data_IF_192104354395
#
_entry.id   IF_192104354395
#
_cell.length_a   1.000
_cell.length_b   1.000
_cell.length_c   1.000
_cell.angle_alpha   90.00
_cell.angle_beta   90.00
_cell.angle_gamma   90.00
#
_symmetry.space_group_name_H-M   'P 1'
#
loop_
_entity.id
_entity.type
_entity.pdbx_description
1 polymer ?
#
# COMPACT_ATOMS: atom_id res chain seq x y z
N UNK A 1 -20.87 6.52 2.00
CA UNK A 1 -20.38 4.81 2.02
C UNK A 1 -19.50 5.05 2.96
N UNK A 2 -19.01 3.67 3.58
CA UNK A 2 -17.56 3.17 3.87
C UNK A 2 -17.11 2.46 2.52
N UNK A 3 -15.55 3.27 2.14
CA UNK A 3 -15.15 2.25 1.21
C UNK A 3 -14.26 1.32 1.91
N UNK A 4 -13.87 0.75 0.83
CA UNK A 4 -13.19 -1.15 1.46
C UNK A 4 -11.66 -0.57 2.41
N UNK A 5 -11.42 0.35 2.31
CA UNK A 5 -10.25 0.45 3.36
C UNK A 5 -10.20 1.62 4.46
N UNK A 6 -11.75 1.89 4.61
CA UNK A 6 -12.14 2.89 6.03
C UNK A 6 -11.72 2.30 6.67
N UNK A 7 -11.69 0.60 6.81
CA UNK A 7 -10.96 0.06 8.12
C UNK A 7 -10.29 0.37 8.69
N UNK A 8 -8.96 1.03 8.49
CA UNK A 8 -7.89 1.24 8.33
C UNK A 8 -7.63 2.53 8.71
N UNK A 9 -8.38 3.38 8.70
CA UNK A 9 -8.51 4.89 8.93
C UNK A 9 -8.20 5.25 10.42
N UNK A 10 -7.90 3.89 11.73
CA UNK A 10 -7.80 4.28 12.67
C UNK A 10 -6.32 4.42 12.84
N UNK A 11 -5.25 3.40 13.11
CA UNK A 11 -4.61 3.56 13.30
C UNK A 11 -2.94 3.43 12.32
N UNK A 12 -3.81 2.68 10.99
CA UNK A 12 -3.21 2.58 9.66
C UNK A 12 -3.62 3.97 8.40
N UNK A 13 -3.51 4.95 8.88
CA UNK A 13 -3.64 5.68 7.88
C UNK A 13 -3.09 6.57 6.65
N UNK A 14 -2.18 5.71 6.56
CA UNK A 14 -0.94 6.20 5.70
C UNK A 14 -1.94 4.71 4.37
N UNK A 15 -2.23 3.40 4.93
CA UNK A 15 -2.52 2.54 4.60
C UNK A 15 -4.26 2.66 3.93
N UNK A 16 -4.70 3.24 4.58
CA UNK A 16 -6.55 3.33 4.41
C UNK A 16 -6.06 5.00 3.16
N UNK A 17 -5.33 5.69 3.47
CA UNK A 17 -5.27 6.73 1.99
C UNK A 17 -4.97 6.31 0.88
N UNK A 18 -3.68 5.18 0.80
CA UNK A 18 -3.13 4.56 -0.29
C UNK A 18 -4.52 3.70 -1.48
N UNK A 19 -5.39 3.11 0.11
CA UNK A 19 -6.22 2.36 -0.71
C UNK A 19 -7.62 2.76 -1.37
N UNK A 20 -8.01 3.77 -0.39
CA UNK A 20 -8.78 4.66 -0.54
C UNK A 20 -8.93 5.26 -1.82
N UNK A 21 -7.51 6.05 -2.03
CA UNK A 21 -6.75 6.15 -3.68
C UNK A 21 -7.26 5.56 -4.39
N UNK A 22 -6.47 4.18 -4.93
CA UNK A 22 -6.57 3.32 -5.64
C UNK A 22 -8.43 3.37 -5.89
N UNK A 23 -8.90 2.60 -4.99
CA UNK A 23 -10.84 2.74 -4.84
C UNK A 23 -11.38 3.66 -5.90
N UNK A 24 -10.93 5.12 -5.76
CA UNK A 24 -11.41 6.11 -6.03
C UNK A 24 -11.18 6.39 -7.57
N UNK A 25 -10.30 5.52 -8.52
CA UNK A 25 -9.28 5.38 -9.49
C UNK A 25 -10.03 4.54 -10.56
N UNK A 26 -10.18 3.66 -9.90
CA UNK A 26 -10.29 2.26 -10.80
C UNK A 26 -11.54 2.34 -11.90
N UNK A 27 -11.85 2.96 -12.12
CA UNK A 27 -13.12 3.68 -13.24
C UNK A 27 -12.72 4.94 -14.13
N UNK A 28 -11.36 5.41 -13.34
CA UNK A 28 -11.36 6.99 -13.90
C UNK A 28 -9.97 6.72 -14.37
N UNK A 29 -8.84 6.06 -13.73
CA UNK A 29 -7.42 6.00 -14.22
C UNK A 29 -7.47 4.75 -13.26
N UNK A 30 -7.25 3.53 -14.12
CA UNK A 30 -6.62 2.46 -13.85
C UNK A 30 -5.51 2.02 -13.86
N UNK A 31 -4.47 3.33 -14.17
CA UNK A 31 -2.85 3.19 -13.72
C UNK A 31 -2.53 3.70 -12.67
N UNK A 32 -3.59 4.99 -12.11
CA UNK A 32 -3.21 5.75 -10.63
C UNK A 32 -3.78 4.29 -9.49
N UNK A 33 -4.83 3.39 -10.10
CA UNK A 33 -4.98 2.42 -9.26
C UNK A 33 -4.17 1.40 -8.81
N UNK A 34 -3.67 1.04 -9.83
CA UNK A 34 -2.32 -0.01 -9.93
C UNK A 34 -1.32 0.63 -9.34
N UNK A 35 -0.88 1.65 -9.66
CA UNK A 35 0.64 2.35 -8.83
C UNK A 35 0.13 2.26 -7.38
N UNK A 36 -1.09 3.00 -7.27
CA UNK A 36 -1.41 2.93 -5.55
C UNK A 36 -1.78 1.57 -4.99
N UNK A 37 -2.23 0.77 -5.09
CA UNK A 37 -2.07 -0.75 -4.66
C UNK A 37 -0.49 -1.37 -4.71
N UNK A 38 0.41 -1.14 -5.69
CA UNK A 38 1.58 -1.33 -5.66
C UNK A 38 2.16 -0.65 -4.59
N UNK A 39 2.07 0.77 -4.10
CA UNK A 39 2.76 0.98 -2.72
C UNK A 39 1.76 0.91 -1.64
N UNK A 40 0.70 0.50 -1.60
CA UNK A 40 -0.01 -0.05 -0.34
C UNK A 40 0.82 -1.17 -0.03
N UNK A 41 0.73 -2.17 -0.85
CA UNK A 41 1.41 -3.89 -0.57
C UNK A 41 2.57 -3.20 0.18
N UNK A 42 3.92 -2.47 -0.73
CA UNK A 42 5.03 -2.34 -0.24
C UNK A 42 5.34 -1.54 0.95
N UNK A 43 4.21 -1.33 1.44
CA UNK A 43 4.11 -0.22 2.80
C UNK A 43 3.33 -1.23 3.70
N UNK A 44 2.49 -2.26 3.18
CA UNK A 44 2.15 -2.86 4.36
C UNK A 44 3.61 -4.15 4.57
N UNK A 45 3.48 -4.50 3.68
CA UNK A 45 5.40 -5.18 3.86
C UNK A 45 5.91 -4.75 4.78
N UNK A 46 6.81 -3.30 4.90
CA UNK A 46 7.59 -2.85 5.57
C UNK A 46 6.65 -2.89 6.90
N UNK A 47 5.61 -2.34 7.39
CA UNK A 47 4.79 -2.36 8.16
C UNK A 47 5.02 -3.72 9.35
N UNK A 48 4.60 -4.70 8.68
CA UNK A 48 5.27 -6.19 8.63
C UNK A 48 6.20 -6.66 9.11
N UNK A 49 7.43 -6.10 8.56
CA UNK A 49 8.52 -6.64 8.80
C UNK A 49 8.96 -5.59 10.02
N UNK A 50 8.45 -4.50 10.08
CA UNK A 50 8.84 -3.70 11.21
C UNK A 50 8.15 -4.10 12.51
N UNK A 51 7.16 -5.02 12.64
CA UNK A 51 6.14 -5.36 12.96
C UNK A 51 6.72 -6.73 14.23
N UNK A 52 7.64 -7.20 12.99
CA UNK A 52 8.26 -8.55 13.56
C UNK A 52 9.84 -8.45 14.11
N UNK A 53 10.21 -7.33 14.06
CA UNK A 53 11.56 -6.80 14.16
C UNK A 53 12.36 -7.83 13.38
N UNK A 54 11.89 -7.92 11.57
CA UNK A 54 12.35 -8.30 10.61
C UNK A 54 13.33 -7.28 9.74
N UNK A 55 14.85 -7.55 9.61
CA UNK A 55 15.72 -6.45 9.06
C UNK A 55 14.72 -6.81 6.89
N UNK A 56 14.67 -5.49 6.50
CA UNK A 56 14.58 -5.79 5.02
C UNK A 56 15.74 -6.10 4.41
N UNK A 57 15.15 -7.30 3.80
CA UNK A 57 16.39 -7.96 2.86
C UNK A 57 16.41 -6.68 1.57
N UNK A 58 17.09 -5.73 1.48
CA UNK A 58 17.24 -5.04 -0.09
C UNK A 58 17.42 -5.84 -1.21
N UNK A 59 17.34 -6.71 -1.96
CA UNK A 59 17.23 -6.96 -2.98
C UNK A 59 17.72 -6.33 -4.51
N UNK A 60 19.11 -4.75 -4.00
CA UNK A 60 19.06 -4.56 -5.30
C UNK A 60 20.71 -5.13 -5.60
N UNK A 61 20.66 -5.71 -6.63
CA UNK A 61 21.15 -6.75 -7.77
C UNK A 61 20.85 -6.97 -8.79
N UNK A 62 20.19 -6.06 -9.67
CA UNK A 62 19.86 -7.06 -11.08
C UNK A 62 21.03 -5.80 -11.60
N UNK A 63 22.20 -6.62 -11.88
CA UNK A 63 22.80 -6.34 -12.84
C UNK A 63 22.55 -6.70 -14.21
N UNK A 64 22.09 -5.37 -14.72
CA UNK A 64 21.12 -5.19 -16.05
C UNK A 64 22.25 -5.07 -17.05
#
# INVERSE_FOLDING_TARGET
MRGNFSFLSGKWKVLANLGETAEKNVHQDPHTTIMKLRLFAETLAQFVLASENIKEVQCTTINL
#
